data_IF_229669084611
#
_entry.id   IF_229669084611
#
_cell.length_a   1.000
_cell.length_b   1.000
_cell.length_c   1.000
_cell.angle_alpha   90.00
_cell.angle_beta   90.00
_cell.angle_gamma   90.00
#
_symmetry.space_group_name_H-M   'P 1'
#
loop_
_entity.id
_entity.type
_entity.pdbx_description
1 polymer ?
#
# COMPACT_ATOMS: atom_id res chain seq x y z
N UNK A 1 3.24 5.64 18.34
CA UNK A 1 4.09 6.76 18.39
C UNK A 1 5.63 6.88 17.55
N UNK A 2 4.97 6.80 16.62
CA UNK A 2 5.93 7.49 15.11
C UNK A 2 6.66 8.91 15.32
N UNK A 3 7.40 9.32 16.21
CA UNK A 3 6.70 11.39 16.60
C UNK A 3 7.22 11.86 14.88
N UNK A 4 7.63 11.74 14.20
CA UNK A 4 7.85 12.53 13.29
C UNK A 4 7.41 12.43 11.66
N UNK A 5 6.27 12.61 11.36
CA UNK A 5 5.45 12.55 9.62
C UNK A 5 6.77 12.55 8.49
N UNK A 6 7.96 13.42 8.58
CA UNK A 6 9.35 13.40 7.70
C UNK A 6 9.96 11.76 7.44
N UNK A 7 9.94 11.28 8.67
CA UNK A 7 10.68 10.11 9.16
C UNK A 7 9.61 8.95 8.66
N UNK A 8 8.62 8.99 8.24
CA UNK A 8 7.31 8.19 8.26
C UNK A 8 7.46 8.11 6.82
N UNK A 9 7.91 8.78 5.78
CA UNK A 9 8.02 9.60 4.26
C UNK A 9 9.37 8.73 3.82
N UNK A 10 10.42 9.17 4.52
CA UNK A 10 11.66 8.43 4.50
C UNK A 10 11.67 7.31 4.54
N UNK A 11 11.08 6.32 5.84
CA UNK A 11 10.95 5.23 5.85
C UNK A 11 10.31 4.15 4.90
N UNK A 12 9.31 4.75 4.54
CA UNK A 12 8.31 4.63 2.78
C UNK A 12 9.10 4.51 1.92
N UNK A 13 9.71 5.50 1.42
CA UNK A 13 10.85 5.63 0.53
C UNK A 13 12.02 4.61 0.61
N UNK A 14 12.77 4.21 1.79
CA UNK A 14 13.45 3.21 1.81
C UNK A 14 12.50 1.78 1.61
N UNK A 15 11.88 1.40 2.35
CA UNK A 15 10.89 0.45 2.18
C UNK A 15 10.80 0.01 0.39
N UNK A 16 9.98 1.45 -0.14
CA UNK A 16 9.91 1.06 -1.43
C UNK A 16 11.14 0.73 -2.42
N UNK A 17 12.30 1.27 -2.24
CA UNK A 17 13.64 1.58 -2.54
C UNK A 17 14.19 0.23 -2.15
N UNK A 18 14.60 -0.78 -0.87
CA UNK A 18 14.41 -1.69 -0.77
C UNK A 18 13.69 -3.03 -1.45
N UNK A 19 11.80 -2.88 -1.81
CA UNK A 19 11.56 -3.90 -2.49
C UNK A 19 11.35 -3.71 -4.08
N UNK A 20 11.91 -2.59 -4.67
CA UNK A 20 12.33 -2.78 -5.71
C UNK A 20 13.52 -3.21 -6.15
N UNK A 21 14.43 -3.03 -5.36
CA UNK A 21 15.94 -3.93 -5.47
C UNK A 21 15.54 -5.48 -5.36
N UNK A 22 15.15 -6.00 -4.16
CA UNK A 22 14.65 -7.52 -3.86
C UNK A 22 13.74 -7.75 -5.07
N UNK A 23 12.82 -6.74 -5.60
CA UNK A 23 12.16 -7.53 -7.11
C UNK A 23 13.09 -7.18 -8.03
N UNK A 24 14.01 -6.37 -8.51
CA UNK A 24 14.73 -6.27 -9.87
C UNK A 24 15.46 -7.72 -9.32
N UNK A 25 16.54 -8.13 -8.32
CA UNK A 25 17.00 -8.97 -8.23
C UNK A 25 16.36 -10.33 -8.45
N UNK A 26 15.18 -10.27 -8.05
CA UNK A 26 14.07 -11.90 -7.94
C UNK A 26 13.76 -11.71 -9.27
N UNK A 27 13.67 -10.63 -9.94
CA UNK A 27 13.04 -10.90 -11.42
C UNK A 27 14.32 -11.35 -12.64
N UNK A 28 15.32 -10.77 -11.91
CA UNK A 28 16.56 -11.14 -12.92
C UNK A 28 16.76 -12.74 -12.49
N UNK A 29 16.73 -13.13 -11.17
CA UNK A 29 17.11 -14.26 -11.40
C UNK A 29 16.30 -15.36 -11.64
N UNK A 30 14.47 -15.52 -11.75
CA UNK A 30 13.78 -15.91 -11.75
C UNK A 30 13.88 -15.97 -13.44
N UNK A 31 13.94 -15.34 -13.97
CA UNK A 31 14.05 -15.18 -15.61
C UNK A 31 15.10 -15.34 -16.09
N UNK A 32 16.50 -15.33 -15.69
CA UNK A 32 17.77 -16.42 -16.10
C UNK A 32 17.25 -18.25 -15.66
N UNK A 33 16.79 -17.87 -14.49
CA UNK A 33 16.36 -19.90 -14.12
C UNK A 33 15.12 -20.18 -15.15
N UNK A 34 14.30 -19.74 -15.46
CA UNK A 34 13.38 -20.21 -16.41
C UNK A 34 13.76 -19.51 -17.83
N UNK A 35 14.95 -19.11 -18.78
CA UNK A 35 15.30 -19.20 -19.96
C UNK A 35 16.25 -20.43 -20.23
N UNK A 36 17.53 -20.95 -19.01
CA UNK A 36 17.75 -21.58 -18.69
C UNK A 36 17.61 -22.47 -18.81
N UNK A 37 17.04 -22.88 -17.25
CA UNK A 37 16.21 -24.27 -16.85
C UNK A 37 15.05 -24.43 -16.99
N UNK A 38 14.26 -24.05 -18.12
CA UNK A 38 12.85 -24.49 -18.69
C UNK A 38 13.28 -25.91 -19.23
N UNK A 39 14.30 -26.86 -19.90
CA UNK A 39 14.57 -28.00 -20.01
C UNK A 39 14.62 -29.13 -19.15
N UNK A 40 15.16 -28.53 -17.87
CA UNK A 40 15.01 -29.21 -16.76
C UNK A 40 13.85 -29.77 -16.02
N UNK A 41 12.95 -28.82 -16.74
CA UNK A 41 11.56 -29.01 -15.40
C UNK A 41 10.46 -30.16 -16.89
N UNK A 42 10.71 -30.05 -18.18
CA UNK A 42 9.98 -30.29 -19.03
C UNK A 42 10.93 -31.05 -20.28
N UNK A 43 10.26 -32.14 -20.60
CA UNK A 43 11.10 -32.85 -21.90
C UNK A 43 10.62 -32.29 -22.98
N UNK A 44 9.41 -31.55 -23.10
CA UNK A 44 8.42 -31.24 -24.25
C UNK A 44 8.71 -30.05 -24.99
N UNK A 45 9.32 -30.18 -25.96
CA UNK A 45 10.07 -28.84 -26.80
C UNK A 45 9.15 -27.46 -26.80
N UNK A 46 8.15 -28.16 -26.98
CA UNK A 46 6.64 -26.74 -27.45
C UNK A 46 6.65 -26.73 -25.99
N UNK A 47 6.39 -27.24 -24.81
CA UNK A 47 6.24 -26.38 -23.82
C UNK A 47 7.50 -25.27 -23.10
N UNK A 48 8.91 -25.95 -23.67
CA UNK A 48 10.02 -24.98 -22.90
C UNK A 48 9.70 -23.53 -24.41
N UNK A 49 9.74 -23.91 -25.16
CA UNK A 49 9.43 -22.72 -26.40
C UNK A 49 7.97 -21.71 -25.49
N UNK A 50 6.97 -22.19 -24.72
CA UNK A 50 6.24 -21.53 -24.67
C UNK A 50 6.62 -20.95 -22.97
N UNK A 51 7.26 -21.71 -22.56
CA UNK A 51 7.70 -20.70 -21.50
C UNK A 51 8.66 -19.69 -21.45
N UNK A 52 9.17 -19.38 -22.60
CA UNK A 52 10.26 -18.81 -23.52
C UNK A 52 9.67 -17.43 -23.54
N UNK A 53 8.44 -17.73 -23.96
CA UNK A 53 7.74 -16.56 -24.46
C UNK A 53 7.23 -15.62 -23.71
N UNK A 54 7.10 -16.11 -21.92
CA UNK A 54 5.88 -15.69 -20.82
C UNK A 54 7.22 -14.59 -20.07
N UNK A 55 8.54 -15.87 -19.95
CA UNK A 55 9.51 -15.12 -19.12
C UNK A 55 9.77 -13.73 -18.84
N UNK A 56 9.97 -13.15 -20.13
CA UNK A 56 9.80 -11.45 -20.18
C UNK A 56 8.78 -10.67 -19.39
N UNK A 57 7.42 -11.32 -19.41
CA UNK A 57 5.72 -10.65 -18.96
C UNK A 57 6.09 -11.62 -16.72
N UNK A 58 6.57 -12.69 -17.08
CA UNK A 58 7.17 -12.95 -15.59
C UNK A 58 7.99 -12.10 -14.56
N UNK A 59 9.12 -11.77 -15.73
CA UNK A 59 9.66 -10.98 -14.87
C UNK A 59 9.24 -9.53 -14.62
N UNK A 60 8.31 -9.10 -15.78
CA UNK A 60 7.78 -8.27 -14.96
C UNK A 60 6.72 -7.71 -14.15
N UNK A 61 5.79 -9.03 -13.76
CA UNK A 61 5.15 -9.74 -13.16
C UNK A 61 6.08 -9.50 -11.63
N UNK A 62 6.94 -10.54 -11.47
CA UNK A 62 7.55 -10.28 -10.00
C UNK A 62 8.16 -9.15 -9.39
N UNK A 63 8.79 -8.30 -10.39
CA UNK A 63 8.89 -6.70 -10.24
C UNK A 63 7.83 -6.21 -9.69
N UNK A 64 6.95 -5.86 -10.50
CA UNK A 64 5.73 -5.36 -9.74
C UNK A 64 5.03 -5.88 -8.68
N UNK A 65 5.01 -7.22 -8.44
CA UNK A 65 4.38 -7.84 -7.25
C UNK A 65 5.01 -7.59 -5.69
N UNK A 66 6.65 -7.26 -6.56
CA UNK A 66 7.46 -6.89 -5.28
C UNK A 66 7.29 -5.25 -4.69
N UNK A 67 7.33 -5.00 -5.65
CA UNK A 67 6.80 -3.41 -5.32
C UNK A 67 5.45 -3.30 -4.69
N UNK A 68 4.43 -3.87 -5.56
CA UNK A 68 3.39 -3.75 -4.79
C UNK A 68 3.27 -4.51 -3.21
N UNK A 69 3.86 -5.33 -2.95
CA UNK A 69 4.20 -5.72 -1.09
C UNK A 69 4.56 -4.89 -0.26
N UNK A 70 5.40 -4.06 -1.22
CA UNK A 70 6.32 -2.75 -0.56
C UNK A 70 5.05 -1.53 -0.33
N UNK A 71 4.79 -1.88 -1.30
CA UNK A 71 3.64 -0.59 -0.91
C UNK A 71 2.23 -0.71 0.17
N UNK A 72 1.91 -1.76 0.00
CA UNK A 72 1.20 -2.40 0.94
C UNK A 72 1.22 -2.95 2.58
N UNK A 73 2.73 -2.89 2.80
CA UNK A 73 3.16 -2.83 4.08
C UNK A 73 3.25 -1.71 4.39
N UNK A 74 4.09 -0.46 3.79
CA UNK A 74 3.77 1.00 4.23
C UNK A 74 1.79 1.25 4.44
N UNK A 75 0.91 0.78 3.55
CA UNK A 75 -0.09 1.04 3.96
C UNK A 75 -0.67 0.39 5.78
N UNK A 76 -0.27 -0.81 5.96
CA UNK A 76 -0.31 -1.96 6.72
C UNK A 76 0.23 -0.75 8.14
N UNK A 77 1.53 -0.47 7.70
CA UNK A 77 1.78 0.21 8.99
C UNK A 77 1.64 1.80 9.32
N UNK A 78 0.81 1.86 8.73
CA UNK A 78 -0.56 3.78 8.84
C UNK A 78 -1.66 2.90 9.37
N UNK A 79 -2.05 1.51 9.19
CA UNK A 79 -3.27 0.87 10.15
C UNK A 79 -4.48 0.91 9.23
N UNK A 80 -4.28 0.90 8.35
CA UNK A 80 -5.30 1.66 6.70
C UNK A 80 -5.93 -0.24 6.25
N UNK A 81 -6.35 -0.56 7.00
CA UNK A 81 -6.94 -2.52 6.73
C UNK A 81 -8.49 -2.11 6.18
N UNK A 82 -8.95 -1.62 6.50
CA UNK A 82 -10.37 -0.82 5.92
C UNK A 82 -10.50 -0.56 3.43
N UNK A 83 -9.35 0.11 3.71
CA UNK A 83 -9.28 0.72 2.54
C UNK A 83 -8.36 -0.62 1.51
N UNK A 84 -7.49 -0.95 2.23
CA UNK A 84 -6.93 -2.35 1.47
C UNK A 84 -8.00 -3.17 1.33
N UNK A 85 -9.07 -3.53 1.94
CA UNK A 85 -9.71 -4.70 1.81
C UNK A 85 -10.26 -4.44 0.40
N UNK A 86 -10.95 -3.17 0.76
CA UNK A 86 -11.83 -2.50 -0.50
C UNK A 86 -11.03 -2.81 -1.36
N UNK A 87 -9.92 -2.13 -1.78
CA UNK A 87 -9.04 -2.10 -2.70
C UNK A 87 -8.72 -3.33 -3.92
N UNK A 88 -8.73 -4.71 -2.72
CA UNK A 88 -8.87 -5.96 -3.04
C UNK A 88 -9.85 -6.26 -3.75
N UNK A 89 -10.69 -6.03 -2.93
CA UNK A 89 -12.02 -6.48 -3.91
C UNK A 89 -12.27 -5.91 -4.99
N UNK A 90 -12.16 -4.41 -5.62
CA UNK A 90 -12.06 -3.99 -6.62
C UNK A 90 -11.23 -4.56 -7.75
N UNK A 91 -9.71 -4.74 -7.25
CA UNK A 91 -8.68 -5.61 -8.29
C UNK A 91 -8.85 -6.69 -7.99
N UNK A 92 -9.58 -7.63 -7.30
CA UNK A 92 -10.03 -9.22 -8.02
C UNK A 92 -11.26 -9.03 -8.93
N UNK A 93 -12.51 -8.22 -8.41
CA UNK A 93 -13.30 -8.54 -9.39
C UNK A 93 -12.80 -8.03 -10.67
N UNK A 94 -11.68 -7.20 -11.09
CA UNK A 94 -11.63 -6.65 -12.62
C UNK A 94 -10.77 -7.88 -12.91
N UNK A 95 -9.79 -8.60 -12.02
CA UNK A 95 -9.03 -9.85 -12.27
C UNK A 95 -9.71 -11.08 -13.21
N UNK A 96 -11.46 -10.97 -12.30
CA UNK A 96 -12.17 -12.29 -12.35
C UNK A 96 -12.70 -11.60 -14.07
N UNK A 97 -13.24 -10.75 -14.31
CA UNK A 97 -13.85 -9.95 -15.51
C UNK A 97 -12.54 -10.03 -16.67
N UNK A 98 -11.50 -9.45 -16.36
CA UNK A 98 -10.61 -9.58 -17.33
C UNK A 98 -10.46 -11.66 -17.97
N UNK A 99 -10.10 -12.13 -16.54
CA UNK A 99 -9.96 -13.63 -16.95
C UNK A 99 -11.34 -13.92 -17.93
N UNK A 100 -12.21 -13.65 -17.51
CA UNK A 100 -13.57 -13.91 -18.35
C UNK A 100 -13.94 -13.45 -20.14
N UNK A 101 -13.38 -12.92 -19.74
CA UNK A 101 -12.97 -11.98 -21.38
C UNK A 101 -11.98 -12.55 -22.26
N UNK A 102 -11.17 -12.82 -21.57
CA UNK A 102 -10.05 -14.25 -22.28
C UNK A 102 -10.94 -15.04 -22.61
N UNK A 103 -11.38 -15.87 -21.53
CA UNK A 103 -12.05 -17.38 -21.93
C UNK A 103 -13.35 -17.37 -22.88
N UNK A 104 -13.55 -16.23 -22.68
CA UNK A 104 -14.92 -16.13 -24.04
C UNK A 104 -14.52 -15.46 -25.28
N UNK A 105 -13.38 -14.90 -25.71
CA UNK A 105 -13.08 -14.17 -26.71
C UNK A 105 -11.64 -15.32 -27.52
N UNK A 106 -11.50 -16.13 -26.47
CA UNK A 106 -10.65 -16.90 -27.00
C UNK A 106 -10.72 -18.60 -26.74
N UNK A 107 -11.35 -18.76 -27.88
CA UNK A 107 -12.05 -20.31 -27.50
C UNK A 107 -11.05 -21.53 -27.50
N UNK A 108 -9.65 -21.29 -28.33
CA UNK A 108 -9.04 -22.31 -28.61
C UNK A 108 -6.96 -21.77 -28.36
N UNK A 109 -7.37 -21.73 -26.63
CA UNK A 109 -6.03 -21.34 -26.18
C UNK A 109 -5.10 -22.26 -26.10
N UNK A 110 -4.48 -22.19 -26.98
CA UNK A 110 -2.89 -22.79 -26.76
C UNK A 110 -1.86 -21.55 -25.98
N UNK A 111 -0.75 -21.26 -26.70
CA UNK A 111 0.34 -20.32 -26.12
C UNK A 111 -0.21 -18.83 -25.90
N UNK A 112 -1.50 -18.46 -26.39
CA UNK A 112 -2.50 -17.20 -26.36
C UNK A 112 -2.70 -17.15 -24.54
N UNK A 113 -3.14 -18.44 -24.38
CA UNK A 113 -3.89 -18.25 -22.66
C UNK A 113 -2.40 -18.21 -22.05
N UNK A 114 -1.63 -18.76 -21.92
CA UNK A 114 -0.19 -18.53 -21.08
C UNK A 114 -0.24 -16.94 -21.26
N UNK A 115 -0.34 -16.45 -22.14
CA UNK A 115 0.47 -15.20 -22.23
C UNK A 115 -0.86 -14.06 -21.72
N UNK A 116 -1.83 -14.40 -22.07
CA UNK A 116 -3.07 -13.68 -21.57
C UNK A 116 -3.77 -13.84 -20.19
N UNK A 117 -3.39 -14.61 -19.07
CA UNK A 117 -2.82 -15.04 -17.86
C UNK A 117 -2.22 -14.42 -17.26
N UNK A 118 -0.67 -14.14 -17.82
CA UNK A 118 0.22 -13.12 -17.25
C UNK A 118 0.45 -12.07 -17.31
N UNK A 119 -0.61 -11.79 -18.25
CA UNK A 119 -1.23 -10.27 -18.88
C UNK A 119 -2.48 -10.22 -18.05
N UNK A 120 -3.16 -10.63 -17.29
CA UNK A 120 -4.01 -10.32 -15.98
C UNK A 120 -3.30 -10.36 -15.27
N UNK A 121 -2.45 -11.16 -14.65
CA UNK A 121 -1.73 -11.13 -13.37
C UNK A 121 -0.71 -9.39 -13.14
N UNK A 122 -0.08 -9.35 -14.47
CA UNK A 122 0.67 -8.10 -14.68
C UNK A 122 -0.20 -6.68 -14.48
N UNK A 123 -1.23 -6.47 -15.22
CA UNK A 123 -2.92 -5.84 -14.87
C UNK A 123 -3.13 -5.55 -13.67
N UNK A 124 -3.06 -7.27 -12.46
CA UNK A 124 -3.56 -7.02 -11.47
C UNK A 124 -2.41 -6.55 -10.30
N UNK A 125 -1.64 -6.36 -10.52
CA UNK A 125 -0.18 -5.59 -9.78
C UNK A 125 -0.17 -4.27 -10.38
N UNK A 126 -0.31 -4.10 -11.24
CA UNK A 126 -0.50 -2.45 -12.09
C UNK A 126 -1.38 -1.37 -11.15
N UNK A 127 -3.17 -2.60 -11.36
CA UNK A 127 -3.75 -1.55 -10.55
C UNK A 127 -4.00 -1.25 -9.02
N UNK A 128 -3.34 -2.47 -8.55
CA UNK A 128 -2.92 -2.80 -6.85
C UNK A 128 -2.55 -1.49 -6.67
N UNK A 129 -1.06 -1.08 -7.39
CA UNK A 129 0.15 -0.23 -7.63
C UNK A 129 -0.53 1.36 -7.45
N UNK A 130 -1.22 1.44 -8.59
CA UNK A 130 -2.36 2.36 -8.85
C UNK A 130 -3.03 2.79 -7.76
N UNK A 131 -3.73 2.27 -7.14
CA UNK A 131 -4.68 1.86 -5.86
C UNK A 131 -4.12 2.46 -4.68
N UNK A 132 -3.05 1.55 -4.76
CA UNK A 132 -1.91 1.90 -3.30
C UNK A 132 -1.80 3.34 -3.54
N UNK A 133 -0.86 3.66 -5.13
CA UNK A 133 -0.25 5.07 -4.59
C UNK A 133 -1.07 5.88 -4.46
N UNK A 134 -2.20 6.02 -5.34
CA UNK A 134 -3.21 7.16 -5.41
C UNK A 134 -3.71 7.30 -3.54
N UNK A 135 -3.86 6.68 -2.89
CA UNK A 135 -4.03 6.26 -1.03
C UNK A 135 -2.96 7.16 -0.78
N UNK A 136 -1.23 6.66 -1.07
CA UNK A 136 -0.07 7.10 -0.57
C UNK A 136 0.22 8.52 -0.62
N UNK A 137 -0.57 9.03 -1.80
CA UNK A 137 -0.23 10.28 -2.30
C UNK A 137 -0.96 11.52 -2.08
N UNK A 138 -2.53 10.90 -2.10
CA UNK A 138 -3.82 11.38 -1.92
C UNK A 138 -4.26 12.17 -0.59
N UNK A 139 -4.90 13.23 -0.30
CA UNK A 139 -4.96 14.20 0.45
C UNK A 139 -5.46 12.99 2.08
N UNK A 140 -6.05 11.93 1.67
CA UNK A 140 -6.56 11.39 2.70
C UNK A 140 -5.48 10.74 3.45
N UNK A 141 -3.59 10.58 2.81
CA UNK A 141 -3.12 9.44 2.89
C UNK A 141 -3.06 9.83 4.88
N UNK A 142 -2.55 9.26 5.93
CA UNK A 142 -2.49 9.11 6.97
C UNK A 142 -1.19 9.67 7.59
N UNK A 143 -0.31 9.19 6.86
CA UNK A 143 1.42 9.86 6.71
C UNK A 143 1.28 11.62 6.17
N UNK A 144 0.15 12.04 5.89
CA UNK A 144 0.31 13.44 5.78
C UNK A 144 -0.53 13.97 7.33
N UNK A 145 -1.52 13.61 7.06
CA UNK A 145 -2.74 13.64 8.91
C UNK A 145 -1.56 13.57 10.41
N UNK A 146 -0.72 12.66 10.56
CA UNK A 146 -0.04 12.81 11.48
C UNK A 146 0.93 14.14 11.47
N UNK A 147 1.60 14.74 10.48
CA UNK A 147 1.85 15.97 9.85
C UNK A 147 1.26 17.18 10.66
N UNK A 148 -0.26 17.31 10.65
CA UNK A 148 -0.91 18.31 10.47
C UNK A 148 -1.18 18.93 12.06
N UNK A 149 -1.61 17.22 12.62
CA UNK A 149 -2.28 17.65 14.17
C UNK A 149 -1.20 18.02 15.17
N UNK A 150 0.08 17.97 14.82
CA UNK A 150 1.38 18.34 15.89
C UNK A 150 0.89 19.89 15.74
N UNK A 151 1.16 20.79 14.81
CA UNK A 151 1.01 22.17 14.22
C UNK A 151 -0.33 22.45 15.11
N UNK A 152 -1.27 22.52 15.31
CA UNK A 152 -2.28 22.62 15.98
C UNK A 152 -2.43 22.37 17.27
N UNK A 153 -1.47 21.53 17.94
CA UNK A 153 -1.65 21.75 19.55
C UNK A 153 -0.04 22.48 19.66
N UNK A 154 0.90 22.76 19.60
CA UNK A 154 1.93 23.83 19.36
C UNK A 154 0.81 25.27 19.87
N UNK A 155 0.14 25.67 18.79
CA UNK A 155 -0.77 26.68 18.81
C UNK A 155 -1.88 26.55 19.79
N UNK A 156 -2.56 25.81 20.50
CA UNK A 156 -3.18 25.40 21.77
C UNK A 156 -2.84 25.95 22.95
N UNK A 157 -1.39 24.94 23.14
CA UNK A 157 -0.44 25.57 24.16
C UNK A 157 -0.01 26.58 24.36
N UNK A 158 0.59 27.46 23.04
CA UNK A 158 1.03 28.96 23.09
C UNK A 158 -0.08 29.82 23.43
N UNK A 159 -1.68 29.65 23.61
CA UNK A 159 -2.56 30.41 23.50
C UNK A 159 -3.10 30.23 24.81
N UNK A 160 -3.38 29.15 25.01
CA UNK A 160 -3.28 28.68 26.79
C UNK A 160 -2.13 29.04 27.71
N UNK A 161 -1.17 29.08 27.39
CA UNK A 161 0.08 29.48 28.38
C UNK A 161 0.06 31.19 28.29
N UNK A 162 -0.73 32.13 27.33
CA UNK A 162 -0.58 33.55 27.14
C UNK A 162 -2.32 33.97 28.02
N UNK A 163 -3.30 32.94 28.04
CA UNK A 163 -4.38 33.36 28.87
C UNK A 163 -4.32 32.65 30.36
N UNK A 164 -3.24 32.38 30.62
CA UNK A 164 -3.00 31.93 32.59
C UNK A 164 -2.13 32.71 32.90
N UNK A 165 -1.27 33.58 32.04
CA UNK A 165 -0.42 34.81 32.83
C UNK A 165 -2.05 36.02 32.52
N UNK A 166 -2.25 36.15 31.83
CA UNK A 166 -3.85 37.29 32.09
C UNK A 166 -4.74 36.59 33.38
N UNK A 167 -4.79 35.41 33.76
CA UNK A 167 -5.93 35.30 35.19
C UNK A 167 -5.00 34.92 36.10
N UNK A 168 -3.48 35.26 36.37
CA UNK A 168 -2.78 35.30 37.98
C UNK A 168 -2.60 36.53 38.24
N UNK A 169 -3.58 37.82 37.90
CA UNK A 169 -3.45 39.09 38.39
C UNK A 169 -4.67 39.73 38.90
N UNK A 170 -5.71 38.95 39.18
CA UNK A 170 -6.78 39.38 39.63
C UNK A 170 -7.42 37.52 40.31
N UNK A 171 -7.76 38.46 41.76
CA UNK A 171 -8.72 37.49 42.26
C UNK A 171 -7.97 36.19 43.76
N UNK A 172 -7.44 37.44 44.82
CA UNK A 172 -7.80 37.06 46.14
C UNK A 172 -9.34 37.28 46.60
N UNK A 173 -10.28 36.10 46.38
CA UNK A 173 -11.53 36.17 47.79
C UNK A 173 -12.06 34.82 48.02
N UNK A 174 -12.17 34.22 48.56
CA UNK A 174 -13.11 33.40 49.60
C UNK A 174 -14.10 32.86 48.58
N UNK A 175 -14.17 31.61 49.41
CA UNK A 175 -15.91 31.13 49.63
C UNK A 175 -15.97 29.73 48.99
N UNK A 176 -15.85 28.45 49.90
CA UNK A 176 -17.23 27.31 49.90
C UNK A 176 -17.32 26.77 48.65
N UNK A 177 -17.18 25.25 48.29
CA UNK A 177 -17.95 24.97 48.19
C UNK A 177 -18.83 23.90 47.06
N UNK A 178 -18.70 22.66 46.74
CA UNK A 178 -20.00 21.55 46.85
C UNK A 178 -20.07 21.34 45.27
N UNK A 179 -19.46 19.46 45.11
CA UNK A 179 -20.22 18.69 44.60
C UNK A 179 -20.20 18.56 42.98
N UNK A 180 -19.22 17.32 42.42
CA UNK A 180 -19.22 16.20 41.85
C UNK A 180 -21.07 16.19 41.06
N UNK A 181 -20.38 16.07 39.71
CA UNK A 181 -21.69 15.21 39.17
C UNK A 181 -20.77 14.01 37.81
N UNK A 182 -20.41 13.02 38.06
CA UNK A 182 -19.80 12.16 37.05
C UNK A 182 -21.09 11.53 36.77
N UNK A 183 -21.40 12.01 35.11
CA UNK A 183 -22.35 11.06 33.88
C UNK A 183 -22.47 12.45 32.78
N UNK A 184 -21.86 12.00 32.04
CA UNK A 184 -22.80 11.98 30.13
C UNK A 184 -21.29 11.90 29.57
N UNK A 185 -21.06 10.81 28.89
CA UNK A 185 -20.81 10.72 27.75
C UNK A 185 -20.86 9.23 27.56
N UNK A 186 -21.96 8.73 27.12
CA UNK A 186 -22.38 7.69 26.60
C UNK A 186 -23.66 8.10 25.98
N UNK A 187 -23.95 8.40 24.90
CA UNK A 187 -25.61 8.38 24.13
C UNK A 187 -24.83 8.24 22.25
#
# INVERSE_FOLDING_TARGET
HLGRPSRAFRFAGLLLLCGACVGLFNSMVSTGIATIGAGAFTSSAAVVEQVRTIVPLMGVALLLHAFSMATEGVLFAGSQMRFMVASYFINCGLAVASLSYLTQHHAAMGLAALTGIWLVKVQFQVVRIALNGTWLLGPWSTLRQEGSGATDASSGEADAGARAKEGEAAGDDDGEGVLIDAAKVIA
#
